data_IF_320766643618
#
_entry.id   IF_320766643618
#
_cell.length_a   1.000
_cell.length_b   1.000
_cell.length_c   1.000
_cell.angle_alpha   90.00
_cell.angle_beta   90.00
_cell.angle_gamma   90.00
#
_symmetry.space_group_name_H-M   'P 1'
#
loop_
_entity.id
_entity.type
_entity.pdbx_description
1 polymer ?
#
# COMPACT_ATOMS: atom_id res chain seq x y z
N UNK A 1 -19.30 6.91 -6.72
CA UNK A 1 -17.81 6.41 -6.90
C UNK A 1 -17.95 5.33 -5.94
N UNK A 2 -17.90 4.06 -6.40
CA UNK A 2 -17.94 2.64 -5.98
C UNK A 2 -16.58 2.12 -5.64
N UNK A 3 -16.21 1.31 -4.55
CA UNK A 3 -15.59 0.69 -4.43
C UNK A 3 -16.01 -0.27 -4.50
N UNK A 4 -15.00 -1.25 -5.22
CA UNK A 4 -14.84 -3.04 -5.29
C UNK A 4 -13.55 -3.84 -5.58
N UNK A 5 -13.53 -4.92 -5.44
CA UNK A 5 -12.49 -5.86 -5.43
C UNK A 5 -11.92 -5.68 -6.97
N UNK A 6 -10.53 -5.78 -7.51
CA UNK A 6 -9.70 -5.99 -8.13
C UNK A 6 -9.62 -7.34 -8.69
N UNK A 7 -9.68 -7.81 -10.06
CA UNK A 7 -9.48 -8.76 -10.65
C UNK A 7 -8.19 -8.82 -11.90
N UNK A 8 -7.58 -9.51 -12.01
CA UNK A 8 -6.48 -9.41 -12.87
C UNK A 8 -7.08 -8.98 -14.66
N UNK A 9 -8.30 -9.15 -14.66
CA UNK A 9 -8.87 -8.58 -16.03
C UNK A 9 -8.83 -6.59 -15.60
N UNK A 10 -8.12 -6.47 -14.39
CA UNK A 10 -8.32 -4.67 -14.68
C UNK A 10 -6.42 -4.86 -14.61
N UNK A 11 -5.85 -5.20 -14.74
CA UNK A 11 -4.23 -5.36 -14.62
C UNK A 11 -4.12 -4.20 -15.66
N UNK A 12 -4.19 -4.11 -16.72
CA UNK A 12 -4.16 -2.97 -18.24
C UNK A 12 -4.32 -1.29 -17.33
N UNK A 13 -5.84 -1.30 -16.95
CA UNK A 13 -6.18 0.00 -16.14
C UNK A 13 -5.52 0.65 -15.44
N UNK A 14 -4.81 -0.11 -14.08
CA UNK A 14 -4.39 -0.16 -13.15
C UNK A 14 -2.85 0.22 -13.50
N UNK A 15 -2.51 -0.52 -14.48
CA UNK A 15 -1.29 -0.62 -15.24
C UNK A 15 -1.25 0.70 -15.58
N UNK A 16 -1.93 1.24 -16.11
CA UNK A 16 -1.95 2.91 -16.60
C UNK A 16 -1.95 3.99 -15.57
N UNK A 17 -2.59 3.81 -14.43
CA UNK A 17 -2.61 4.72 -13.68
C UNK A 17 -0.58 4.51 -12.63
N UNK A 18 -0.59 3.58 -12.81
CA UNK A 18 0.80 3.16 -12.28
C UNK A 18 1.93 3.74 -12.95
N UNK A 19 2.02 3.70 -14.42
CA UNK A 19 2.78 4.34 -15.45
C UNK A 19 3.28 5.38 -15.14
N UNK A 20 2.85 6.31 -14.84
CA UNK A 20 3.22 8.12 -14.85
C UNK A 20 4.24 7.89 -13.38
N UNK A 21 3.74 7.01 -12.43
CA UNK A 21 4.23 6.65 -11.14
C UNK A 21 5.72 6.71 -11.36
N UNK A 22 6.39 5.56 -12.27
CA UNK A 22 7.39 5.06 -12.48
C UNK A 22 7.64 6.02 -13.37
N UNK A 23 7.35 6.44 -14.54
CA UNK A 23 7.86 6.93 -15.69
C UNK A 23 8.20 8.61 -14.98
N UNK A 24 7.47 9.26 -14.35
CA UNK A 24 7.56 10.68 -14.17
C UNK A 24 7.88 11.31 -12.82
N UNK A 25 7.57 9.96 -11.43
CA UNK A 25 7.95 10.52 -10.58
C UNK A 25 9.35 9.49 -9.69
N UNK A 26 9.85 9.64 -8.48
CA UNK A 26 10.30 9.14 -7.15
C UNK A 26 9.10 8.36 -6.52
N UNK A 27 8.56 8.44 -6.11
CA UNK A 27 7.08 7.58 -5.81
C UNK A 27 6.65 6.37 -5.50
N UNK A 28 7.82 6.12 -6.81
CA UNK A 28 8.40 4.31 -6.53
C UNK A 28 9.80 4.46 -7.08
N UNK A 29 10.15 3.62 -7.09
CA UNK A 29 11.90 3.18 -7.47
C UNK A 29 11.87 1.88 -8.48
N UNK A 30 10.60 1.84 -8.96
CA UNK A 30 10.88 0.78 -10.19
C UNK A 30 11.61 1.99 -11.82
N UNK A 31 12.67 1.57 -11.96
CA UNK A 31 12.83 1.95 -13.08
C UNK A 31 12.04 1.65 -14.64
N UNK A 32 11.30 0.65 -14.46
CA UNK A 32 10.64 0.08 -15.71
C UNK A 32 9.30 -0.02 -15.46
N UNK A 33 8.42 0.28 -16.55
CA UNK A 33 7.31 0.39 -16.72
C UNK A 33 7.10 -1.53 -16.31
N UNK A 34 5.98 -2.24 -15.83
CA UNK A 34 5.97 -3.72 -15.78
C UNK A 34 5.28 -4.17 -16.90
N UNK A 35 5.17 -5.13 -17.58
CA UNK A 35 4.82 -5.79 -18.42
C UNK A 35 2.76 -5.96 -18.06
N UNK A 36 1.80 -5.82 -18.64
CA UNK A 36 0.26 -6.46 -18.38
C UNK A 36 0.34 -7.43 -17.90
N UNK A 37 1.11 -8.18 -18.14
CA UNK A 37 1.40 -10.28 -17.61
C UNK A 37 1.99 -9.81 -16.64
N UNK A 38 3.00 -9.03 -16.17
CA UNK A 38 3.74 -9.36 -14.86
C UNK A 38 2.56 -8.56 -14.00
N UNK A 39 2.02 -7.23 -14.22
CA UNK A 39 1.00 -6.44 -13.60
C UNK A 39 0.21 -7.29 -13.03
N UNK A 40 -1.05 -8.56 -13.63
CA UNK A 40 -1.66 -9.32 -13.38
C UNK A 40 -1.18 -10.66 -12.83
N UNK A 41 0.21 -10.95 -12.63
CA UNK A 41 0.59 -11.97 -11.69
C UNK A 41 0.63 -11.38 -10.18
N UNK A 42 1.45 -10.01 -10.23
CA UNK A 42 0.80 -8.81 -9.04
C UNK A 42 -0.31 -9.09 -8.13
N UNK A 43 -1.08 -9.07 -9.00
CA UNK A 43 -2.19 -8.79 -8.48
C UNK A 43 -3.12 -10.11 -7.99
N UNK A 44 -2.97 -11.46 -8.62
CA UNK A 44 -3.16 -12.52 -8.42
C UNK A 44 -2.63 -13.00 -6.92
N UNK A 45 -0.98 -13.02 -7.02
CA UNK A 45 -0.16 -13.45 -5.53
C UNK A 45 -0.94 -12.54 -4.78
N UNK A 46 -1.15 -11.15 -4.73
CA UNK A 46 -1.39 -10.37 -3.71
C UNK A 46 -3.16 -10.52 -3.08
N UNK A 47 -3.87 -11.02 -4.13
CA UNK A 47 -5.54 -10.85 -4.13
C UNK A 47 -5.30 -12.78 -3.52
N UNK A 48 -4.72 -13.14 -3.46
CA UNK A 48 -4.75 -14.72 -2.51
C UNK A 48 -4.47 -14.62 -1.12
N UNK A 49 -3.98 -13.93 -0.96
CA UNK A 49 -3.94 -13.69 0.76
C UNK A 49 -4.77 -12.50 1.60
N UNK A 50 -4.96 -11.04 0.30
CA UNK A 50 -4.55 -9.94 0.80
C UNK A 50 -5.65 -9.12 0.13
N UNK A 51 -6.46 -7.99 0.77
CA UNK A 51 -7.73 -7.15 -0.17
C UNK A 51 -6.59 -6.14 -1.37
N UNK A 52 -7.12 -6.52 -2.19
CA UNK A 52 -6.68 -5.39 -3.51
C UNK A 52 -7.74 -4.96 -3.92
N UNK A 53 -8.29 -3.17 -4.05
CA UNK A 53 -9.42 -2.78 -4.40
C UNK A 53 -9.07 -1.92 -5.21
N UNK A 54 -10.47 -1.46 -5.83
CA UNK A 54 -10.29 -0.28 -6.73
C UNK A 54 -11.48 0.81 -6.45
N UNK A 55 -11.41 1.65 -6.42
CA UNK A 55 -12.39 2.81 -7.24
C UNK A 55 -12.54 3.64 -8.02
N UNK A 56 -13.82 3.29 -8.50
CA UNK A 56 -14.76 3.46 -9.72
C UNK A 56 -15.82 4.35 -9.77
N UNK A 57 -15.77 5.09 -10.74
CA UNK A 57 -16.18 6.61 -11.07
C UNK A 57 -16.59 6.73 -12.83
N UNK A 58 -17.75 6.73 -12.87
CA UNK A 58 -18.01 7.08 -14.09
C UNK A 58 -17.72 5.26 -15.50
N UNK A 59 -17.83 4.41 -14.60
CA UNK A 59 -17.30 3.09 -15.01
C UNK A 59 -16.08 2.90 -15.56
N UNK A 60 -14.73 3.94 -14.72
CA UNK A 60 -13.16 3.61 -15.07
C UNK A 60 -13.10 3.57 -13.48
N UNK A 61 -11.53 3.27 -13.69
CA UNK A 61 -11.06 2.91 -12.02
C UNK A 61 -10.24 4.91 -11.89
N UNK A 62 -10.16 5.23 -10.89
CA UNK A 62 -9.67 6.55 -9.96
C UNK A 62 -8.48 6.57 -9.67
N UNK A 63 -8.54 4.95 -9.13
CA UNK A 63 -7.46 4.72 -7.91
C UNK A 63 -7.61 3.29 -7.51
N UNK A 64 -6.61 2.62 -6.67
CA UNK A 64 -6.69 1.33 -6.24
C UNK A 64 -5.44 1.79 -5.07
N UNK A 65 -6.15 0.25 -4.18
CA UNK A 65 -5.35 0.34 -3.14
C UNK A 65 -5.10 -1.30 -2.49
N UNK A 66 -3.86 -1.49 -1.69
CA UNK A 66 -3.74 -3.30 -1.80
C UNK A 66 -2.83 -3.28 -0.30
N UNK A 67 -3.26 -4.22 -0.19
CA UNK A 67 -2.20 -4.89 1.61
C UNK A 67 -1.52 -6.12 0.70
N UNK A 68 0.21 -5.78 1.57
CA UNK A 68 0.92 -7.10 1.08
C UNK A 68 2.11 -7.89 2.12
N UNK A 69 2.45 -8.63 2.38
CA UNK A 69 3.20 -9.42 2.91
C UNK A 69 4.08 -8.34 3.72
N UNK A 70 4.21 -8.00 5.08
CA UNK A 70 5.23 -7.01 5.32
C UNK A 70 6.19 -7.95 5.38
N UNK A 71 6.61 -8.55 6.38
CA UNK A 71 7.68 -9.86 6.03
C UNK A 71 7.48 -11.52 5.94
N UNK A 72 8.42 -11.97 5.37
CA UNK A 72 7.96 -13.51 5.41
C UNK A 72 8.15 -14.35 6.10
N UNK A 73 7.91 -14.51 7.25
CA UNK A 73 7.96 -14.46 8.72
C UNK A 73 6.35 -15.00 9.25
N UNK A 74 6.14 -16.22 9.88
CA UNK A 74 4.25 -16.50 10.72
C UNK A 74 4.25 -15.39 11.91
N UNK A 75 5.40 -15.04 12.24
CA UNK A 75 4.81 -14.20 13.45
C UNK A 75 4.86 -12.58 13.10
N UNK A 76 4.73 -12.21 11.75
CA UNK A 76 4.59 -11.15 11.24
C UNK A 76 2.85 -11.05 10.59
N UNK A 77 2.33 -12.21 10.65
CA UNK A 77 1.12 -12.48 9.94
C UNK A 77 0.10 -11.67 10.50
N UNK A 78 0.02 -10.38 10.91
CA UNK A 78 -0.65 -9.58 11.66
C UNK A 78 -0.61 -8.07 11.35
N UNK A 79 0.54 -8.16 10.45
CA UNK A 79 0.99 -6.96 9.66
C UNK A 79 1.51 -7.00 8.33
N UNK A 80 1.09 -5.85 7.80
CA UNK A 80 0.55 -5.45 6.20
C UNK A 80 1.63 -4.53 5.86
N UNK A 81 1.83 -4.57 4.85
CA UNK A 81 2.65 -3.08 3.96
C UNK A 81 1.51 -2.63 3.32
N UNK A 82 0.67 -1.33 3.19
CA UNK A 82 -0.28 -0.91 2.37
C UNK A 82 -0.01 -0.09 1.18
N UNK A 83 -0.79 -0.23 0.22
CA UNK A 83 -0.32 0.72 -0.63
C UNK A 83 -1.60 1.57 -1.39
N UNK A 84 -1.48 2.36 -2.11
CA UNK A 84 -2.52 3.30 -2.46
C UNK A 84 -1.62 4.27 -4.07
N UNK A 85 -2.60 4.01 -4.98
CA UNK A 85 -2.05 5.09 -5.94
C UNK A 85 -3.63 5.53 -6.73
N UNK A 86 -3.53 6.65 -6.90
CA UNK A 86 -5.06 7.43 -7.65
C UNK A 86 -4.23 7.77 -8.80
N UNK A 87 -4.99 8.22 -9.65
CA UNK A 87 -5.16 8.17 -11.09
C UNK A 87 -4.57 9.42 -11.20
N UNK A 88 -3.44 10.23 -12.07
CA UNK A 88 -3.05 11.67 -12.15
C UNK A 88 -3.86 12.65 -12.74
N UNK A 89 -4.50 13.52 -11.56
CA UNK A 89 -5.36 14.84 -12.16
C UNK A 89 -6.81 14.51 -11.13
N UNK A 90 -6.55 13.37 -10.40
CA UNK A 90 -7.57 13.14 -9.40
C UNK A 90 -7.30 13.05 -7.79
N UNK A 91 -6.05 13.67 -8.03
CA UNK A 91 -5.59 13.97 -6.57
C UNK A 91 -6.20 15.25 -5.57
N UNK A 92 -6.20 14.56 -4.39
CA UNK A 92 -7.05 15.34 -3.50
C UNK A 92 -8.32 15.49 -3.51
N UNK A 93 -9.46 14.53 -4.05
CA UNK A 93 -10.54 14.52 -4.21
C UNK A 93 -11.03 13.42 -3.35
N UNK A 94 -10.10 12.99 -2.27
CA UNK A 94 -10.53 12.30 -1.11
C UNK A 94 -10.54 10.58 -1.50
N UNK A 95 -9.95 10.62 -2.77
CA UNK A 95 -10.11 9.10 -3.10
C UNK A 95 -9.49 8.33 -2.63
N UNK A 96 -8.06 8.44 -2.35
CA UNK A 96 -7.35 7.87 -1.57
C UNK A 96 -7.57 7.81 -0.20
N UNK A 97 -8.05 8.88 0.73
CA UNK A 97 -8.38 8.16 1.81
C UNK A 97 -9.99 7.62 1.95
N UNK A 98 -10.69 6.91 0.98
CA UNK A 98 -11.60 6.40 0.51
C UNK A 98 -11.58 5.17 0.49
N UNK A 99 -9.92 4.99 -0.37
CA UNK A 99 -9.70 3.60 -0.57
C UNK A 99 -9.02 2.98 0.82
N UNK A 100 -8.10 3.61 1.51
CA UNK A 100 -7.83 3.42 2.19
C UNK A 100 -8.68 3.17 3.73
N UNK A 101 -9.55 3.94 4.01
CA UNK A 101 -10.66 3.72 4.87
C UNK A 101 -11.52 2.41 4.30
N UNK A 102 -11.82 1.90 3.63
CA UNK A 102 -12.09 0.69 3.28
C UNK A 102 -11.16 -0.61 3.25
N UNK A 103 -10.43 -0.15 2.58
CA UNK A 103 -9.01 -1.42 3.06
C UNK A 103 -8.58 -1.96 4.20
N UNK A 104 -8.51 -0.93 5.05
CA UNK A 104 -8.52 -1.10 6.75
C UNK A 104 -10.00 -1.87 7.29
N UNK A 105 -10.77 -1.26 7.15
CA UNK A 105 -12.01 -2.19 7.51
C UNK A 105 -12.04 -3.58 7.17
N UNK A 106 -11.21 -4.18 5.90
CA UNK A 106 -11.22 -5.07 5.62
C UNK A 106 -9.71 -6.01 5.82
N UNK A 107 -9.21 -5.44 6.48
CA UNK A 107 -7.93 -5.81 6.86
C UNK A 107 -8.57 -5.89 8.28
N UNK A 108 -8.88 -4.78 9.24
CA UNK A 108 -9.44 -5.58 10.59
C UNK A 108 -10.03 -6.59 10.53
N UNK A 109 -11.28 -6.87 9.38
CA UNK A 109 -11.97 -8.35 9.72
C UNK A 109 -11.20 -9.38 9.20
N UNK A 110 -9.79 -9.34 9.01
CA UNK A 110 -8.81 -10.36 8.56
C UNK A 110 -8.23 -10.78 9.73
N UNK A 111 -8.39 -9.62 11.10
CA UNK A 111 -7.05 -9.55 12.20
C UNK A 111 -6.07 -9.08 12.01
N UNK A 112 -5.70 -8.19 11.05
CA UNK A 112 -4.80 -7.44 10.94
C UNK A 112 -4.71 -6.53 11.92
N UNK A 113 -3.58 -6.47 12.67
CA UNK A 113 -3.69 -5.44 13.62
C UNK A 113 -2.68 -4.29 13.22
N UNK A 114 -1.49 -4.90 12.82
CA UNK A 114 -0.46 -3.04 11.90
C UNK A 114 -0.25 -2.94 10.90
N UNK A 115 -0.71 -1.57 10.54
CA UNK A 115 -0.22 -1.40 9.07
C UNK A 115 1.02 -0.63 8.81
N UNK A 116 1.69 -0.73 7.92
CA UNK A 116 2.87 -0.41 7.38
C UNK A 116 2.94 0.15 6.09
N UNK A 117 3.59 1.87 6.03
CA UNK A 117 3.70 2.16 4.65
C UNK A 117 4.99 2.75 4.31
N UNK A 118 5.39 2.05 3.14
CA UNK A 118 6.90 2.54 2.86
C UNK A 118 6.70 3.49 2.06
N UNK A 119 7.37 4.54 2.19
CA UNK A 119 7.27 6.21 1.63
C UNK A 119 8.31 6.60 1.45
N UNK A 120 8.55 7.08 -0.29
CA UNK A 120 9.63 8.08 -0.72
C UNK A 120 9.26 9.26 0.09
N UNK A 121 10.79 9.64 0.34
CA UNK A 121 11.23 10.82 1.34
C UNK A 121 12.26 12.08 0.88
N UNK A 122 11.90 12.85 0.19
CA UNK A 122 12.94 13.81 -0.29
C UNK A 122 13.35 14.63 0.89
N UNK A 123 14.78 14.73 0.63
CA UNK A 123 15.44 15.66 1.32
C UNK A 123 15.06 17.44 1.44
N UNK A 124 14.72 17.89 0.21
CA UNK A 124 13.96 18.95 -0.41
C UNK A 124 13.15 18.51 -1.44
N UNK A 125 11.51 19.07 -1.12
CA UNK A 125 10.75 19.01 -2.19
C UNK A 125 11.35 19.65 -3.84
N UNK A 126 11.19 18.50 -5.21
CA UNK A 126 11.75 18.76 -6.17
C UNK A 126 10.30 18.34 -7.06
N UNK A 127 10.54 18.72 -8.52
CA UNK A 127 9.75 18.11 -9.56
C UNK A 127 8.88 16.69 -9.51
N UNK A 128 9.99 15.64 -9.23
CA UNK A 128 10.31 14.06 -8.92
C UNK A 128 9.30 13.84 -7.85
N UNK A 129 9.26 14.42 -6.74
CA UNK A 129 9.00 13.98 -5.19
C UNK A 129 8.69 15.06 -4.01
N UNK A 130 7.50 15.35 -3.98
CA UNK A 130 6.97 16.26 -3.04
C UNK A 130 6.48 15.14 -1.78
N UNK A 131 6.32 15.83 -0.20
CA UNK A 131 6.04 15.61 0.89
C UNK A 131 4.36 15.18 0.80
N UNK A 132 3.52 15.61 -0.23
CA UNK A 132 2.18 14.99 -0.09
C UNK A 132 1.95 13.33 -0.11
N UNK A 133 2.58 12.34 0.11
CA UNK A 133 2.42 11.30 0.40
C UNK A 133 2.20 11.00 1.51
N UNK A 134 3.68 11.90 2.08
CA UNK A 134 3.98 11.59 4.06
C UNK A 134 2.92 12.10 4.60
N UNK A 135 2.30 13.41 4.32
CA UNK A 135 1.30 14.39 4.80
C UNK A 135 0.02 13.64 4.62
N UNK A 136 -0.22 12.86 3.45
CA UNK A 136 -1.48 11.83 3.26
C UNK A 136 -1.95 10.83 4.22
N UNK A 137 -0.61 10.22 4.63
CA UNK A 137 -0.08 9.11 5.46
C UNK A 137 -0.25 9.55 6.71
N UNK A 138 -0.08 10.81 7.28
CA UNK A 138 -0.24 11.50 8.91
C UNK A 138 -1.51 11.72 8.99
N UNK A 139 -2.20 12.29 7.89
CA UNK A 139 -3.79 12.78 8.09
C UNK A 139 -4.61 11.44 8.33
N UNK A 140 -4.18 9.86 7.39
CA UNK A 140 -5.08 9.04 7.58
C UNK A 140 -4.66 8.33 9.37
N UNK A 141 -3.71 8.90 9.97
CA UNK A 141 -3.46 8.49 11.36
C UNK A 141 -2.44 7.42 10.88
N UNK A 142 -1.77 7.68 10.55
CA UNK A 142 0.04 7.32 10.58
C UNK A 142 0.83 8.02 10.97
N UNK A 143 1.72 7.24 11.80
CA UNK A 143 3.24 8.20 11.99
C UNK A 143 4.24 7.44 11.55
N UNK A 144 5.46 8.51 11.25
CA UNK A 144 6.96 8.05 11.40
C UNK A 144 7.24 7.17 12.10
N UNK A 145 7.96 6.38 12.05
CA UNK A 145 8.49 5.32 13.26
C UNK A 145 9.98 5.54 12.59
N UNK A 146 10.08 5.72 11.35
CA UNK A 146 12.08 5.16 11.27
C UNK A 146 12.27 6.05 9.30
N UNK A 147 13.29 6.35 9.53
CA UNK A 147 13.95 6.73 7.96
C UNK A 147 15.26 6.31 7.52
N UNK A 148 15.29 5.64 6.29
CA UNK A 148 16.43 5.39 5.40
C UNK A 148 16.83 6.30 5.06
N UNK A 149 18.35 7.12 5.13
CA UNK A 149 18.49 8.14 4.27
C UNK A 149 19.48 7.68 2.87
N UNK A 150 19.08 8.34 2.03
CA UNK A 150 19.46 8.39 0.90
C UNK A 150 20.06 6.82 0.36
N UNK A 151 18.54 5.74 0.30
CA UNK A 151 18.81 4.62 0.35
C UNK A 151 17.94 4.24 -1.26
N UNK A 152 17.46 5.11 -2.09
CA UNK A 152 17.32 4.56 -3.42
C UNK A 152 17.74 5.73 -4.28
N UNK A 153 18.22 5.61 -5.67
CA UNK A 153 19.06 6.24 -6.60
C UNK A 153 17.21 6.47 -7.76
N UNK A 154 16.93 7.85 -8.39
CA UNK A 154 16.35 7.88 -9.44
C UNK A 154 16.60 9.23 -9.91
N UNK A 155 16.26 9.47 -10.90
CA UNK A 155 16.29 10.56 -11.95
C UNK A 155 17.63 11.25 -11.64
N UNK A 156 19.25 10.89 -11.10
CA UNK A 156 20.26 11.39 -10.70
C UNK A 156 20.36 12.04 -9.22
N UNK A 157 19.36 11.49 -8.74
CA UNK A 157 19.20 11.88 -7.46
C UNK A 157 19.31 11.17 -6.52
N UNK A 158 19.41 11.00 -5.30
CA UNK A 158 19.29 10.48 -4.13
C UNK A 158 17.97 10.94 -2.98
N UNK A 159 17.49 9.48 -2.94
CA UNK A 159 16.57 9.86 -1.96
C UNK A 159 15.93 8.66 -1.06
N UNK A 160 15.37 9.49 0.58
CA UNK A 160 15.36 8.80 1.35
C UNK A 160 13.98 7.86 1.18
N UNK A 161 13.60 6.97 2.11
CA UNK A 161 12.29 5.92 2.38
C UNK A 161 12.17 6.26 4.01
N UNK A 162 10.72 6.73 4.09
CA UNK A 162 10.13 6.47 5.31
C UNK A 162 9.52 5.34 5.78
N UNK A 163 9.43 4.70 7.21
CA UNK A 163 8.29 3.65 7.14
C UNK A 163 7.11 4.52 8.28
N UNK A 164 6.21 4.48 7.83
CA UNK A 164 4.93 4.42 8.18
C UNK A 164 4.45 3.90 9.35
N UNK A 165 3.53 4.00 10.37
CA UNK A 165 3.06 3.00 11.25
C UNK A 165 1.42 3.34 11.75
N UNK A 166 0.50 2.37 11.68
CA UNK A 166 -0.94 2.65 12.11
C UNK A 166 -1.28 1.44 12.93
N UNK A 167 -1.46 1.69 13.87
CA UNK A 167 -2.19 0.31 14.86
C UNK A 167 -3.35 0.44 14.25
N UNK A 168 -4.35 -0.54 14.38
CA UNK A 168 -6.06 -0.66 13.76
C UNK A 168 -6.70 -1.01 15.05
N UNK A 169 -5.93 -1.54 16.47
CA UNK A 169 -7.04 -2.05 17.32
C UNK A 169 -5.65 -1.80 18.24
N UNK A 170 -5.71 -1.66 19.62
CA UNK A 170 -5.14 -1.24 20.47
C UNK A 170 -5.76 -2.55 21.78
N UNK A 171 -6.28 -3.64 20.91
CA UNK A 171 -6.15 -4.99 21.99
C UNK A 171 -4.80 -5.46 22.15
N UNK A 172 -4.40 -5.71 23.14
CA UNK A 172 -3.17 -6.24 23.88
C UNK A 172 -3.31 -7.51 22.87
N UNK A 173 -2.22 -7.85 22.08
CA UNK A 173 -1.92 -8.98 20.90
C UNK A 173 -2.06 -10.34 22.41
N UNK A 174 -1.78 -10.64 23.85
CA UNK A 174 -2.46 -10.91 24.32
C UNK A 174 -3.45 -11.74 24.29
N UNK A 175 -4.78 -11.16 24.10
CA UNK A 175 -5.82 -11.81 23.80
C UNK A 175 -6.49 -12.49 22.96
N UNK A 176 -5.30 -12.59 21.59
CA UNK A 176 -4.95 -12.90 20.19
C UNK A 176 -4.83 -14.51 20.54
N UNK A 177 -3.91 -14.65 21.26
CA UNK A 177 -3.11 -15.93 21.81
C UNK A 177 -4.37 -17.00 22.86
N UNK A 178 -5.24 -16.58 22.89
CA UNK A 178 -6.34 -17.53 23.35
C UNK A 178 -6.69 -18.37 22.69
N UNK A 179 -6.75 -18.24 21.06
CA UNK A 179 -7.21 -19.35 20.23
C UNK A 179 -5.44 -19.93 19.58
N UNK A 180 -4.97 -20.95 19.72
CA UNK A 180 -3.20 -20.99 19.24
C UNK A 180 -4.52 -21.54 17.51
N UNK A 181 -2.90 -20.53 16.67
CA UNK A 181 -3.54 -20.89 15.18
C UNK A 181 -3.67 -22.28 15.12
N UNK A 182 -4.03 -23.17 13.59
CA UNK A 182 -3.68 -23.90 13.55
C UNK A 182 -2.94 -24.67 13.09
N UNK A 183 -1.22 -23.28 12.73
CA UNK A 183 -0.05 -24.12 12.82
C UNK A 183 0.41 -23.79 14.25
N UNK A 184 0.19 -22.98 15.23
CA UNK A 184 1.10 -23.26 16.69
C UNK A 184 0.56 -24.91 17.24
N UNK A 185 -1.03 -25.24 16.92
CA UNK A 185 -1.09 -26.87 17.25
C UNK A 185 0.07 -28.29 16.39
N UNK A 186 0.27 -28.03 15.60
CA UNK A 186 1.67 -28.45 15.18
C UNK A 186 2.64 -28.96 15.61
N UNK A 187 2.72 -28.15 16.70
CA UNK A 187 4.40 -27.92 17.11
C UNK A 187 4.35 -28.42 18.85
N UNK A 188 3.10 -29.06 18.78
CA UNK A 188 2.91 -29.15 20.71
C UNK A 188 3.23 -31.10 20.22
#
# INVERSE_FOLDING_TARGET
MIIRTVTEKDAHELLEIYRPYVEDTAITFEYDVPSVEEFSDRIRRISANYPYIAAVENGKIAGYAYAGVFKNRAAYDWSVEVTVYVKKGLHRKGIGAKLYSALEKLLAAQHITNLYACVAYPEKEDEYLTFDSVKFHEKMGYTIIGTFHRCAFKFNKCYHMVWLEKILTQTDICLLYTSPSPRDMRRS
#
